data_IF_224676895007
#
_entry.id   IF_224676895007
#
_cell.length_a   1.000
_cell.length_b   1.000
_cell.length_c   1.000
_cell.angle_alpha   90.00
_cell.angle_beta   90.00
_cell.angle_gamma   90.00
#
_symmetry.space_group_name_H-M   'P 1'
#
loop_
_entity.id
_entity.type
_entity.pdbx_description
1 polymer ?
#
# COMPACT_ATOMS: atom_id res chain seq x y z
N UNK A 1 -19.49 -32.12 57.52
CA UNK A 1 -17.79 -31.90 56.96
C UNK A 1 -18.77 -31.24 55.39
N UNK A 2 -18.51 -29.90 54.86
CA UNK A 2 -18.45 -29.19 53.50
C UNK A 2 -17.69 -29.45 52.78
N UNK A 3 -18.79 -29.85 51.48
CA UNK A 3 -18.44 -30.22 49.96
C UNK A 3 -17.91 -28.68 49.28
N UNK A 4 -16.71 -28.07 49.29
CA UNK A 4 -16.10 -26.96 48.37
C UNK A 4 -15.24 -27.26 47.50
N UNK A 5 -15.54 -28.33 46.47
CA UNK A 5 -15.27 -29.02 45.40
C UNK A 5 -15.51 -28.62 44.14
N UNK A 6 -16.98 -28.04 43.75
CA UNK A 6 -17.36 -27.98 42.83
C UNK A 6 -17.23 -26.24 42.30
N UNK A 7 -16.51 -25.49 42.26
CA UNK A 7 -16.43 -23.78 41.40
C UNK A 7 -15.22 -23.91 40.94
N UNK A 8 -14.67 -24.82 41.42
CA UNK A 8 -12.94 -24.37 40.26
C UNK A 8 -13.03 -24.76 39.08
N UNK A 9 -13.49 -25.94 38.98
CA UNK A 9 -13.48 -26.58 37.98
C UNK A 9 -14.09 -26.18 36.89
N UNK A 10 -15.40 -25.34 36.97
CA UNK A 10 -15.93 -24.53 36.15
C UNK A 10 -14.93 -23.09 35.29
N UNK A 11 -14.31 -22.46 36.29
CA UNK A 11 -13.36 -21.25 36.38
C UNK A 11 -12.13 -21.22 35.46
N UNK A 12 -11.48 -23.00 35.42
CA UNK A 12 -10.63 -24.00 34.54
C UNK A 12 -10.84 -23.84 33.19
N UNK A 13 -12.33 -24.57 32.96
CA UNK A 13 -12.94 -24.63 31.57
C UNK A 13 -13.30 -23.11 31.05
N UNK A 14 -13.59 -22.34 31.51
CA UNK A 14 -14.13 -21.04 31.07
C UNK A 14 -12.58 -19.99 30.76
N UNK A 15 -11.44 -20.54 31.12
CA UNK A 15 -9.99 -19.72 31.25
C UNK A 15 -9.66 -21.02 29.70
N UNK A 16 -10.03 -22.03 29.27
CA UNK A 16 -9.60 -22.80 28.27
C UNK A 16 -10.13 -22.40 27.08
N UNK A 17 -11.60 -21.94 27.24
CA UNK A 17 -12.24 -21.73 26.42
C UNK A 17 -12.25 -20.59 25.13
N UNK A 18 -11.15 -19.59 26.39
CA UNK A 18 -10.79 -18.33 26.08
C UNK A 18 -10.04 -17.95 25.08
N UNK A 19 -8.80 -18.72 25.43
CA UNK A 19 -7.71 -18.72 24.55
C UNK A 19 -8.04 -19.58 23.30
N UNK A 20 -9.03 -20.06 22.64
CA UNK A 20 -9.23 -21.02 21.92
C UNK A 20 -9.41 -19.87 20.47
N UNK A 21 -9.74 -18.85 20.73
CA UNK A 21 -9.46 -17.69 19.60
C UNK A 21 -8.91 -17.14 18.83
N UNK A 22 -7.69 -17.32 19.29
CA UNK A 22 -6.24 -16.54 18.47
C UNK A 22 -6.37 -16.98 17.27
N UNK A 23 -7.35 -16.62 16.44
CA UNK A 23 -6.90 -16.96 15.06
C UNK A 23 -5.34 -15.89 14.62
N UNK A 24 -4.28 -16.95 14.34
CA UNK A 24 -3.24 -16.19 13.74
C UNK A 24 -3.77 -15.19 13.02
N UNK A 25 -3.55 -13.89 12.84
CA UNK A 25 -4.02 -13.03 11.71
C UNK A 25 -2.74 -13.05 10.93
N UNK A 26 -2.91 -14.24 9.86
CA UNK A 26 -1.58 -14.43 9.19
C UNK A 26 -1.08 -13.13 8.61
N UNK A 27 0.18 -12.75 8.86
CA UNK A 27 0.72 -11.87 8.26
C UNK A 27 0.97 -11.82 6.63
N UNK A 28 0.45 -10.59 5.80
CA UNK A 28 0.29 -10.54 4.47
C UNK A 28 1.68 -11.02 4.19
N UNK A 29 1.57 -12.29 3.47
CA UNK A 29 2.94 -12.43 2.81
C UNK A 29 3.50 -11.47 2.11
N UNK A 30 5.21 -11.11 2.33
CA UNK A 30 5.77 -10.13 1.52
C UNK A 30 5.69 -10.78 -0.04
N UNK A 31 5.26 -9.69 -0.95
CA UNK A 31 5.16 -10.50 -2.16
C UNK A 31 6.93 -10.00 -2.27
N UNK A 32 7.43 -10.97 -3.01
CA UNK A 32 8.41 -11.01 -4.33
C UNK A 32 8.99 -9.69 -4.66
N UNK A 33 10.17 -9.24 -4.53
CA UNK A 33 10.62 -7.84 -5.41
C UNK A 33 10.42 -8.38 -6.82
N UNK A 34 10.30 -7.60 -7.67
CA UNK A 34 10.13 -7.58 -9.45
C UNK A 34 11.21 -6.78 -10.06
N UNK A 35 12.07 -7.33 -11.18
CA UNK A 35 13.26 -7.01 -12.19
C UNK A 35 12.98 -7.46 -13.29
N UNK A 36 13.70 -6.89 -14.33
CA UNK A 36 13.35 -6.85 -15.74
C UNK A 36 14.65 -8.15 -15.87
N UNK A 37 14.65 -9.26 -16.53
CA UNK A 37 15.73 -10.00 -16.69
C UNK A 37 14.98 -10.34 -18.42
N UNK A 38 16.17 -9.63 -19.11
CA UNK A 38 15.61 -9.51 -21.18
C UNK A 38 14.53 -8.65 -21.10
N UNK A 39 13.76 -9.43 -21.58
CA UNK A 39 12.37 -8.99 -22.47
C UNK A 39 11.00 -9.45 -21.54
N UNK A 40 11.29 -9.70 -20.35
CA UNK A 40 10.55 -10.17 -19.25
C UNK A 40 10.69 -9.32 -17.54
N UNK A 41 9.45 -9.36 -17.19
CA UNK A 41 9.20 -8.79 -15.94
C UNK A 41 8.84 -10.12 -14.93
N UNK A 42 10.24 -10.65 -14.03
CA UNK A 42 10.26 -11.48 -13.38
C UNK A 42 10.06 -11.15 -11.98
N UNK A 43 10.03 -11.97 -11.10
CA UNK A 43 9.99 -12.07 -9.25
C UNK A 43 11.30 -12.84 -8.82
N UNK A 44 11.53 -12.29 -8.16
CA UNK A 44 12.59 -12.72 -7.47
C UNK A 44 13.56 -14.41 -7.63
N UNK A 45 12.50 -15.04 -7.78
CA UNK A 45 12.24 -16.33 -7.91
C UNK A 45 13.01 -16.75 -9.74
N UNK A 46 12.45 -15.97 -10.44
CA UNK A 46 12.87 -15.97 -12.04
C UNK A 46 11.56 -15.74 -12.49
N UNK A 47 10.26 -15.98 -11.96
CA UNK A 47 9.17 -16.32 -12.30
C UNK A 47 8.59 -15.20 -13.44
N UNK A 48 8.21 -15.53 -14.15
CA UNK A 48 7.22 -14.66 -14.99
C UNK A 48 6.11 -13.57 -13.94
N UNK A 49 6.08 -12.61 -14.20
CA UNK A 49 4.80 -11.05 -13.54
C UNK A 49 4.07 -10.93 -14.81
N UNK A 50 2.93 -10.58 -14.41
CA UNK A 50 2.10 -9.68 -15.26
C UNK A 50 1.64 -8.79 -14.05
N UNK A 51 1.69 -7.34 -14.46
CA UNK A 51 0.87 -6.87 -13.20
C UNK A 51 -0.34 -6.36 -14.40
N UNK A 52 -1.77 -6.76 -13.54
CA UNK A 52 -2.77 -6.38 -13.53
C UNK A 52 -3.68 -5.50 -12.56
N UNK A 53 -3.57 -3.96 -13.52
CA UNK A 53 -3.63 -2.35 -12.29
C UNK A 53 -4.43 -2.25 -12.48
N UNK A 54 -5.18 -1.11 -11.52
CA UNK A 54 -5.30 0.49 -11.67
C UNK A 54 -4.83 1.42 -11.02
N UNK A 55 -4.82 2.47 -12.17
CA UNK A 55 -4.61 3.44 -11.55
C UNK A 55 -5.85 4.50 -10.61
N UNK A 56 -5.24 4.89 -9.43
CA UNK A 56 -6.31 6.16 -9.07
C UNK A 56 -6.09 7.41 -10.40
N UNK A 57 -7.43 8.49 -9.68
CA UNK A 57 -7.53 9.65 -10.33
C UNK A 57 -6.25 10.43 -9.46
N UNK A 58 -6.19 11.65 -9.72
CA UNK A 58 -5.12 12.41 -9.11
C UNK A 58 -5.41 12.42 -7.76
N UNK A 59 -4.58 12.43 -6.52
CA UNK A 59 -4.68 11.92 -5.01
C UNK A 59 -5.09 13.30 -4.64
N UNK A 60 -4.35 14.49 -5.39
CA UNK A 60 -5.49 15.75 -4.80
C UNK A 60 -6.86 16.20 -5.50
N UNK A 61 -7.36 15.53 -5.81
CA UNK A 61 -8.57 15.73 -6.30
C UNK A 61 -9.67 14.39 -5.61
N UNK A 62 -8.92 13.53 -5.72
CA UNK A 62 -10.02 12.17 -4.74
C UNK A 62 -9.27 11.24 -4.38
N UNK A 63 -8.75 12.09 -3.04
CA UNK A 63 -8.13 11.25 -2.28
C UNK A 63 -8.91 9.50 -1.41
N UNK A 64 -9.88 9.78 -1.57
CA UNK A 64 -11.04 9.13 -0.87
C UNK A 64 -10.83 7.95 -1.34
N UNK A 65 -10.85 7.58 -2.64
CA UNK A 65 -10.35 6.53 -3.25
C UNK A 65 -9.45 5.38 -2.89
N UNK A 66 -8.52 6.29 -2.11
CA UNK A 66 -7.19 5.38 -1.69
C UNK A 66 -7.93 4.84 -0.23
N UNK A 67 -8.77 3.85 -0.50
CA UNK A 67 -8.64 3.26 1.17
C UNK A 67 -9.04 1.73 1.04
N UNK A 68 -8.64 1.06 1.88
CA UNK A 68 -8.53 -0.38 2.16
C UNK A 68 -9.41 -1.41 1.75
N UNK A 69 -10.91 -0.79 1.92
CA UNK A 69 -11.70 -1.57 1.40
C UNK A 69 -11.96 -1.85 0.17
N UNK A 70 -11.93 -0.23 -0.86
CA UNK A 70 -11.31 -0.49 -2.45
C UNK A 70 -11.04 -1.28 -2.78
N UNK A 71 -9.20 -1.44 -2.42
CA UNK A 71 -8.17 -2.19 -2.21
C UNK A 71 -8.42 -3.77 -2.38
N UNK A 72 -8.98 -3.99 -1.27
CA UNK A 72 -9.31 -5.13 -1.00
C UNK A 72 -10.18 -5.76 -2.24
N UNK A 73 -11.29 -5.12 -2.53
CA UNK A 73 -12.64 -5.80 -3.17
C UNK A 73 -12.07 -5.77 -4.84
N UNK A 74 -10.80 -4.85 -5.19
CA UNK A 74 -10.57 -4.96 -6.18
C UNK A 74 -9.56 -6.50 -6.28
N UNK A 75 -8.38 -6.24 -5.76
CA UNK A 75 -7.78 -7.68 -5.41
C UNK A 75 -8.81 -9.38 -5.44
N UNK A 76 -10.03 -8.62 -4.63
CA UNK A 76 -10.90 -10.04 -4.46
C UNK A 76 -11.95 -10.50 -5.56
N UNK A 77 -12.19 -9.52 -5.70
CA UNK A 77 -13.29 -9.47 -7.34
C UNK A 77 -12.62 -9.72 -8.01
N UNK A 78 -11.90 -8.23 -8.88
CA UNK A 78 -11.51 -8.29 -10.09
C UNK A 78 -10.08 -8.67 -10.20
N UNK A 79 -9.13 -9.82 -9.29
CA UNK A 79 -8.12 -9.76 -9.71
C UNK A 79 -6.91 -9.21 -9.84
N UNK A 80 -6.95 -7.94 -9.21
CA UNK A 80 -5.95 -6.65 -9.60
C UNK A 80 -4.82 -7.16 -8.50
N UNK A 81 -3.85 -6.96 -9.36
CA UNK A 81 -2.35 -7.06 -8.55
C UNK A 81 -1.14 -5.87 -8.07
N UNK A 82 -2.20 -4.86 -8.81
CA UNK A 82 -1.48 -3.61 -8.57
C UNK A 82 -2.15 -2.35 -8.86
N UNK A 83 -1.86 -1.44 -8.02
CA UNK A 83 -2.18 -0.05 -8.05
C UNK A 83 -1.44 0.95 -8.48
N UNK A 84 -2.29 1.72 -8.89
CA UNK A 84 -1.08 2.79 -9.41
C UNK A 84 -1.25 4.34 -8.52
N UNK A 85 -0.78 4.83 -7.78
CA UNK A 85 -0.95 6.16 -6.82
C UNK A 85 -0.78 7.24 -7.46
N UNK A 86 -1.90 7.91 -8.49
CA UNK A 86 -1.17 9.35 -9.27
C UNK A 86 -1.09 10.30 -8.55
N UNK A 87 0.11 11.07 -8.17
CA UNK A 87 0.42 12.46 -7.57
C UNK A 87 0.03 13.21 -8.38
N UNK A 88 -0.67 13.91 -8.95
CA UNK A 88 -0.20 15.39 -9.66
C UNK A 88 1.01 16.11 -8.96
N UNK A 89 0.95 17.19 -10.24
CA UNK A 89 2.52 17.94 -9.98
C UNK A 89 2.23 18.93 -10.17
N UNK A 90 2.07 19.65 -11.31
CA UNK A 90 1.25 21.21 -11.52
C UNK A 90 0.01 21.36 -11.59
N UNK A 91 -1.06 20.62 -11.27
CA UNK A 91 -2.33 20.64 -11.33
C UNK A 91 -2.79 21.57 -9.92
N UNK A 92 -3.93 21.60 -9.84
CA UNK A 92 -4.94 22.01 -8.56
C UNK A 92 -4.31 21.26 -7.71
N UNK A 93 -3.98 21.92 -6.17
CA UNK A 93 -3.62 21.39 -5.16
C UNK A 93 -2.55 20.28 -5.55
N UNK A 94 -2.10 20.34 -6.62
CA UNK A 94 -0.76 19.37 -6.95
C UNK A 94 0.44 19.47 -6.04
N UNK A 95 1.26 18.59 -5.89
CA UNK A 95 2.45 18.73 -5.02
C UNK A 95 3.51 19.52 -5.19
N UNK A 96 3.18 19.91 -6.59
CA UNK A 96 4.38 21.61 -6.60
C UNK A 96 3.57 23.05 -6.51
N UNK A 97 2.18 22.94 -6.61
CA UNK A 97 1.09 23.97 -6.72
C UNK A 97 0.47 24.26 -5.14
N UNK A 98 0.67 23.55 -4.51
CA UNK A 98 0.34 23.43 -3.15
C UNK A 98 1.16 23.68 -1.67
N UNK A 99 0.48 24.15 -0.87
CA UNK A 99 1.37 24.27 0.02
C UNK A 99 1.39 23.45 0.61
N UNK A 100 2.53 23.18 1.75
CA UNK A 100 3.16 22.37 2.33
C UNK A 100 2.51 21.67 2.82
N UNK A 101 1.39 22.11 3.88
CA UNK A 101 0.54 20.98 4.45
C UNK A 101 -0.36 20.34 3.25
N UNK A 102 -0.83 20.55 2.20
CA UNK A 102 -0.88 20.36 1.10
C UNK A 102 -0.29 18.90 0.49
N UNK A 103 1.24 19.24 0.45
CA UNK A 103 1.90 18.06 0.19
C UNK A 103 1.75 17.13 1.10
N UNK A 104 2.28 17.45 2.49
CA UNK A 104 2.05 16.43 3.77
C UNK A 104 0.91 15.54 3.52
N UNK A 105 -0.52 16.62 3.08
CA UNK A 105 -1.70 15.35 3.30
C UNK A 105 -1.42 14.29 1.98
N UNK A 106 -0.90 14.90 0.75
CA UNK A 106 -1.02 14.31 -0.30
C UNK A 106 0.61 12.85 -0.12
N UNK A 107 1.38 13.19 0.93
CA UNK A 107 2.41 12.14 1.28
C UNK A 107 1.59 11.33 2.40
N UNK A 108 0.91 11.29 3.33
CA UNK A 108 0.32 10.82 4.10
C UNK A 108 -1.10 9.64 2.77
N UNK A 109 -1.64 10.29 1.85
CA UNK A 109 -2.04 9.72 1.05
C UNK A 109 -1.49 8.42 0.64
N UNK A 110 -0.28 9.19 -0.04
CA UNK A 110 0.60 7.45 -0.83
C UNK A 110 0.92 6.52 1.00
N UNK A 111 0.87 7.04 1.86
CA UNK A 111 1.79 6.41 2.84
C UNK A 111 0.65 4.98 2.93
N UNK A 112 -0.50 5.73 2.99
CA UNK A 112 -2.04 5.00 3.29
C UNK A 112 -2.16 3.80 2.14
N UNK A 113 -1.93 4.39 1.12
CA UNK A 113 -1.95 3.93 -0.01
C UNK A 113 -1.08 1.98 -0.46
N UNK A 114 0.29 2.61 0.34
CA UNK A 114 1.35 1.90 0.13
C UNK A 114 0.87 0.97 0.96
N UNK A 115 0.28 1.69 2.46
CA UNK A 115 -0.09 0.36 3.53
C UNK A 115 -1.43 -0.52 2.75
N UNK A 116 -2.64 0.01 2.16
CA UNK A 116 -3.56 -0.70 1.82
C UNK A 116 -3.60 -1.54 0.61
N UNK A 117 -2.37 -0.91 -0.24
CA UNK A 117 -1.78 -2.37 -0.82
C UNK A 117 -0.75 -3.11 -0.82
N UNK A 118 -0.24 -3.25 0.40
CA UNK A 118 0.83 -3.76 0.84
C UNK A 118 -0.36 -4.99 2.03
N UNK A 119 -1.43 -4.28 2.52
CA UNK A 119 -2.16 -5.11 2.78
C UNK A 119 -3.32 -6.26 2.08
N UNK A 120 -3.44 -5.82 1.39
CA UNK A 120 -4.25 -6.41 -0.24
C UNK A 120 -3.42 -7.24 -0.76
N UNK A 121 -2.07 -7.52 -0.63
CA UNK A 121 -0.84 -8.38 -1.09
C UNK A 121 -0.97 -7.93 -3.01
N UNK A 122 -0.77 -6.85 -2.90
CA UNK A 122 -0.63 -6.00 -4.11
C UNK A 122 0.49 -5.32 -4.54
N UNK A 123 1.04 -5.32 -5.21
CA UNK A 123 2.23 -4.00 -5.83
C UNK A 123 1.41 -2.61 -6.14
N UNK A 124 2.38 -1.63 -5.33
CA UNK A 124 1.49 -0.27 -5.73
C UNK A 124 2.91 0.55 -6.34
N UNK A 125 2.06 1.12 -7.60
CA UNK A 125 3.16 2.36 -8.17
C UNK A 125 3.13 3.87 -7.67
N UNK A 126 4.02 4.38 -7.13
CA UNK A 126 3.93 5.66 -6.18
C UNK A 126 4.81 6.53 -8.30
N UNK A 127 3.62 7.48 -8.13
CA UNK A 127 3.62 8.00 -10.17
C UNK A 127 3.79 9.39 -9.56
N UNK A 128 4.84 10.05 -9.91
CA UNK A 128 4.89 11.40 -10.33
C UNK A 128 4.24 11.76 -11.14
N UNK A 129 2.95 12.13 -11.46
CA UNK A 129 2.25 12.24 -12.55
C UNK A 129 2.18 13.57 -13.04
N UNK A 130 3.30 13.76 -14.21
CA UNK A 130 2.94 15.08 -14.84
C UNK A 130 1.49 15.54 -15.98
N UNK A 131 1.25 16.23 -15.48
CA UNK A 131 -0.40 15.99 -16.98
C UNK A 131 -0.35 17.80 -17.97
N UNK A 132 -0.76 19.03 -17.42
CA UNK A 132 -0.66 19.92 -17.68
C UNK A 132 1.11 20.74 -17.63
N UNK A 133 2.38 20.16 -16.72
CA UNK A 133 3.08 20.49 -16.89
C UNK A 133 3.59 20.46 -17.97
N UNK A 134 3.62 19.34 -18.57
CA UNK A 134 3.70 18.60 -19.97
C UNK A 134 5.65 18.16 -20.62
N UNK A 135 5.79 18.82 -19.64
CA UNK A 135 7.71 18.52 -19.53
C UNK A 135 8.05 17.96 -18.29
N UNK A 136 8.77 16.48 -17.92
CA UNK A 136 9.07 16.06 -16.76
C UNK A 136 10.13 16.63 -16.19
N UNK A 137 10.77 18.01 -16.96
CA UNK A 137 12.18 18.89 -16.33
C UNK A 137 11.67 19.63 -15.53
N UNK A 138 10.67 20.50 -15.50
CA UNK A 138 9.58 21.28 -15.10
C UNK A 138 10.10 21.61 -13.43
N UNK A 139 9.52 20.37 -13.11
CA UNK A 139 10.10 20.33 -11.34
C UNK A 139 10.85 19.32 -10.76
N UNK A 140 12.10 18.84 -12.02
CA UNK A 140 12.93 17.51 -11.47
C UNK A 140 13.61 18.01 -10.00
N UNK A 141 13.57 19.22 -9.57
CA UNK A 141 14.31 19.51 -7.99
C UNK A 141 13.19 18.97 -7.06
N UNK A 142 11.93 19.35 -7.18
CA UNK A 142 10.96 18.64 -6.30
C UNK A 142 11.06 17.38 -6.24
N UNK A 143 10.81 16.59 -7.83
CA UNK A 143 10.81 15.08 -7.87
C UNK A 143 12.23 14.31 -7.97
N UNK A 144 12.82 14.73 -7.85
CA UNK A 144 14.22 14.19 -6.87
C UNK A 144 14.18 14.28 -5.50
N UNK A 145 13.58 15.73 -5.04
CA UNK A 145 13.66 15.44 -3.48
C UNK A 145 12.42 14.16 -3.20
N UNK A 146 11.15 14.14 -3.45
CA UNK A 146 10.40 13.45 -3.66
C UNK A 146 10.71 12.31 -3.42
N UNK A 147 11.31 11.37 -4.58
CA UNK A 147 11.63 10.03 -4.43
C UNK A 147 13.03 9.50 -3.91
N UNK A 148 13.70 10.69 -3.58
CA UNK A 148 14.97 10.68 -2.44
C UNK A 148 14.25 9.92 -0.83
N UNK A 149 12.83 10.63 -1.05
CA UNK A 149 12.38 10.39 0.35
C UNK A 149 11.51 9.21 0.54
N UNK A 150 10.60 8.63 -0.94
CA UNK A 150 10.16 7.59 -0.92
C UNK A 150 11.24 6.46 -1.14
N UNK A 151 11.81 6.69 -1.60
CA UNK A 151 13.00 5.34 -1.87
C UNK A 151 13.43 5.03 -0.48
N UNK A 152 13.89 6.25 0.31
CA UNK A 152 14.20 6.08 1.94
C UNK A 152 13.06 5.25 2.58
N UNK A 153 12.11 5.76 3.03
CA UNK A 153 11.18 5.02 3.62
C UNK A 153 10.70 3.94 3.00
N UNK A 154 10.62 3.72 2.10
CA UNK A 154 9.97 2.40 1.15
C UNK A 154 11.14 1.19 0.94
N UNK A 155 12.52 1.51 1.29
CA UNK A 155 13.35 0.74 1.45
C UNK A 155 13.28 -1.09 1.06
N UNK A 156 12.35 -1.71 2.00
CA UNK A 156 12.32 -2.63 2.44
C UNK A 156 11.17 -3.25 2.19
N UNK A 157 10.06 -2.06 1.76
CA UNK A 157 9.04 -2.82 0.27
C UNK A 157 8.99 -3.28 -0.59
N UNK A 158 8.83 -4.93 -0.58
CA UNK A 158 9.68 -5.44 -1.65
C UNK A 158 8.33 -4.97 -2.96
N UNK A 159 7.15 -4.46 -2.73
CA UNK A 159 5.95 -4.61 -3.56
C UNK A 159 5.72 -2.94 -4.09
N UNK A 160 7.10 -2.15 -3.79
CA UNK A 160 6.99 -0.32 -4.17
C UNK A 160 7.50 -0.32 -5.39
N UNK A 161 7.15 0.36 -6.70
CA UNK A 161 7.53 0.08 -7.76
C UNK A 161 7.32 2.33 -8.02
N UNK A 162 8.50 3.10 -8.80
CA UNK A 162 8.43 4.28 -8.55
C UNK A 162 8.12 4.16 -10.20
N UNK A 163 7.92 5.02 -10.23
CA UNK A 163 7.27 5.88 -11.58
C UNK A 163 7.23 7.60 -12.00
#
# INVERSE_FOLDING_TARGET
MRKKGKKWFGLLIAIVFLCAFCVPVAAASKLPRLQVKGTQLVNSSGKKVQLRGISTHGLSWYPEYVNQSAFTFMKKNWKVNAVRLAMYTAEYNGYCTGDASNRRKLEACIDNGVKYATNAGMYVIIDWHILSDGNPQQNQKEALKFFKKMAKKYKNNTNVIYE
#
